data_IF_921710460609
#
_entry.id   IF_921710460609
#
_cell.length_a   1.000
_cell.length_b   1.000
_cell.length_c   1.000
_cell.angle_alpha   90.00
_cell.angle_beta   90.00
_cell.angle_gamma   90.00
#
_symmetry.space_group_name_H-M   'P 1'
#
loop_
_entity.id
_entity.type
_entity.pdbx_description
1 polymer ?
#
# COMPACT_ATOMS: atom_id res chain seq x y z
N UNK A 1 32.34 -52.83 3.47
CA UNK A 1 31.02 -51.78 2.80
C UNK A 1 30.30 -52.22 4.16
N UNK A 2 30.29 -52.68 5.48
CA UNK A 2 29.47 -52.91 6.76
C UNK A 2 29.97 -51.90 8.17
N UNK A 3 29.92 -51.18 7.96
CA UNK A 3 30.50 -49.54 8.94
C UNK A 3 29.65 -48.55 9.10
N UNK A 4 28.52 -48.12 7.97
CA UNK A 4 28.21 -47.00 7.95
C UNK A 4 26.16 -47.34 8.30
N UNK A 5 25.69 -48.30 8.76
CA UNK A 5 24.20 -49.11 9.33
C UNK A 5 24.65 -48.40 11.27
N UNK A 6 25.36 -48.57 11.85
CA UNK A 6 25.60 -48.87 13.19
C UNK A 6 25.85 -47.25 13.90
N UNK A 7 26.26 -46.12 13.24
CA UNK A 7 26.68 -44.98 13.61
C UNK A 7 25.00 -44.36 13.40
N UNK A 8 24.33 -44.04 12.88
CA UNK A 8 23.13 -43.71 11.83
C UNK A 8 22.19 -44.49 12.95
N UNK A 9 22.21 -45.40 13.63
CA UNK A 9 21.27 -45.99 14.80
C UNK A 9 21.38 -45.76 16.11
N UNK A 10 22.56 -45.12 16.79
CA UNK A 10 22.97 -44.42 17.97
C UNK A 10 23.29 -42.96 17.88
N UNK A 11 23.02 -42.81 16.94
CA UNK A 11 22.57 -41.06 16.84
C UNK A 11 20.97 -40.64 16.66
N UNK A 12 20.49 -41.77 16.19
CA UNK A 12 18.75 -41.71 16.21
C UNK A 12 18.39 -41.80 17.93
N UNK A 13 19.02 -43.04 18.12
CA UNK A 13 18.42 -43.05 20.01
C UNK A 13 18.78 -41.80 20.67
N UNK A 14 20.22 -41.34 20.44
CA UNK A 14 20.56 -40.25 21.24
C UNK A 14 19.44 -38.96 21.11
N UNK A 15 19.13 -38.39 19.82
CA UNK A 15 17.97 -37.80 19.82
C UNK A 15 16.96 -38.57 20.34
N UNK A 16 16.62 -39.50 20.20
CA UNK A 16 15.00 -39.91 21.25
C UNK A 16 15.22 -39.79 22.89
N UNK A 17 16.51 -40.34 23.55
CA UNK A 17 16.94 -39.98 24.79
C UNK A 17 16.51 -38.51 25.16
N UNK A 18 16.84 -37.76 24.25
CA UNK A 18 16.90 -36.27 24.53
C UNK A 18 15.57 -36.05 24.29
N UNK A 19 14.85 -35.78 23.70
CA UNK A 19 13.43 -35.62 23.08
C UNK A 19 12.72 -35.78 24.61
N UNK A 20 12.57 -37.33 24.61
CA UNK A 20 12.20 -38.15 25.41
C UNK A 20 11.97 -37.11 27.34
N UNK A 21 13.62 -37.51 27.54
CA UNK A 21 13.87 -36.14 28.78
C UNK A 21 13.45 -35.04 28.38
N UNK A 22 13.46 -34.20 27.41
CA UNK A 22 13.10 -32.68 27.15
C UNK A 22 11.22 -32.80 27.86
N UNK A 23 10.56 -33.72 27.05
CA UNK A 23 9.14 -34.04 27.11
C UNK A 23 8.94 -34.20 28.69
N UNK A 24 9.68 -35.29 29.14
CA UNK A 24 9.36 -35.91 30.74
C UNK A 24 10.12 -34.06 31.53
N UNK A 25 10.71 -33.40 31.52
CA UNK A 25 10.82 -32.36 32.09
C UNK A 25 9.48 -31.24 31.83
N UNK A 26 9.45 -30.91 30.50
CA UNK A 26 8.30 -30.14 29.91
C UNK A 26 7.21 -30.50 30.83
N UNK A 27 6.45 -32.01 30.92
CA UNK A 27 5.49 -32.43 31.44
C UNK A 27 5.12 -32.23 33.06
N UNK A 28 6.53 -32.82 33.21
CA UNK A 28 6.81 -32.00 34.82
C UNK A 28 6.63 -30.55 35.42
N UNK A 29 7.17 -30.42 34.16
CA UNK A 29 6.71 -28.85 34.65
C UNK A 29 5.79 -27.68 34.54
N UNK A 30 4.62 -28.16 33.50
CA UNK A 30 3.46 -28.30 33.52
C UNK A 30 2.75 -29.01 34.43
N UNK A 31 2.90 -30.12 35.16
CA UNK A 31 2.36 -31.07 36.26
C UNK A 31 2.64 -29.93 37.32
N UNK A 32 3.80 -29.65 38.01
CA UNK A 32 4.54 -28.59 39.11
C UNK A 32 3.67 -27.64 38.51
N UNK A 33 3.37 -26.67 37.46
CA UNK A 33 2.79 -25.63 37.88
C UNK A 33 0.78 -25.58 37.95
N UNK A 34 0.97 -26.25 37.25
CA UNK A 34 -0.70 -27.15 37.79
C UNK A 34 -1.11 -27.28 39.10
N UNK A 35 0.09 -28.17 40.09
CA UNK A 35 -0.40 -28.57 40.85
C UNK A 35 0.38 -27.11 42.17
N UNK A 36 1.20 -26.19 41.59
CA UNK A 36 1.02 -25.09 42.19
C UNK A 36 -0.12 -23.87 42.19
N UNK A 37 -0.73 -23.88 40.94
CA UNK A 37 -2.20 -23.00 40.73
C UNK A 37 -3.22 -23.84 41.32
N UNK A 38 -3.46 -25.17 41.51
CA UNK A 38 -4.37 -25.85 42.14
C UNK A 38 -3.84 -25.44 43.36
N UNK A 39 -2.95 -25.68 44.56
CA UNK A 39 -2.51 -25.16 45.53
C UNK A 39 -2.94 -23.51 46.20
N UNK A 40 -2.54 -22.76 44.77
CA UNK A 40 -2.79 -21.42 45.04
C UNK A 40 -4.33 -21.58 44.91
N UNK A 41 -5.34 -22.11 44.26
CA UNK A 41 -6.65 -21.82 44.28
C UNK A 41 -7.30 -22.59 45.87
N UNK A 42 -6.40 -23.63 46.44
CA UNK A 42 -7.47 -23.99 47.48
C UNK A 42 -6.93 -23.11 48.70
N UNK A 43 -6.07 -22.02 48.93
CA UNK A 43 -5.91 -21.55 49.62
C UNK A 43 -6.70 -20.12 49.55
N UNK A 44 -6.72 -19.86 48.19
CA UNK A 44 -7.63 -18.17 47.99
C UNK A 44 -8.77 -18.71 48.49
N UNK A 45 -9.46 -17.38 49.50
CA UNK A 45 -10.46 -17.04 49.87
C UNK A 45 -11.31 -16.86 48.63
N UNK A 46 -12.57 -17.48 48.48
CA UNK A 46 -13.41 -17.53 47.10
C UNK A 46 -14.09 -15.81 46.75
N UNK A 47 -13.99 -15.07 48.14
CA UNK A 47 -14.27 -13.78 47.52
C UNK A 47 -12.92 -12.99 47.24
N UNK A 48 -11.48 -13.25 47.56
CA UNK A 48 -9.95 -12.96 46.57
C UNK A 48 -10.49 -13.53 45.47
N UNK A 49 -10.72 -14.73 45.05
CA UNK A 49 -10.59 -14.86 43.62
C UNK A 49 -11.49 -14.04 42.64
N UNK A 50 -13.06 -14.09 43.63
CA UNK A 50 -13.76 -13.28 42.73
C UNK A 50 -13.57 -12.13 42.31
N UNK A 51 -12.96 -11.16 43.42
CA UNK A 51 -11.99 -9.78 42.78
C UNK A 51 -11.21 -9.85 41.89
N UNK A 52 -10.02 -11.02 42.23
CA UNK A 52 -9.74 -11.17 41.20
C UNK A 52 -9.75 -11.15 39.55
N UNK A 53 -10.89 -12.08 39.34
CA UNK A 53 -11.79 -12.15 38.09
C UNK A 53 -12.21 -11.22 37.55
N UNK A 54 -12.85 -10.35 38.73
CA UNK A 54 -13.47 -9.17 37.79
C UNK A 54 -12.32 -8.17 37.43
N UNK A 55 -11.20 -8.01 38.81
CA UNK A 55 -10.06 -7.07 37.94
C UNK A 55 -9.38 -7.38 36.94
N UNK A 56 -9.21 -8.53 36.89
CA UNK A 56 -9.13 -8.93 35.58
C UNK A 56 -9.72 -8.87 34.36
N UNK A 57 -11.10 -8.87 34.55
CA UNK A 57 -12.56 -8.57 33.52
C UNK A 57 -12.14 -7.27 33.33
N UNK A 58 -12.28 -6.39 34.24
CA UNK A 58 -11.75 -5.06 34.19
C UNK A 58 -10.58 -4.85 33.17
N UNK A 59 -9.36 -5.62 33.13
CA UNK A 59 -8.24 -4.91 32.95
C UNK A 59 -8.64 -5.30 31.35
N UNK A 60 -8.84 -6.44 30.96
CA UNK A 60 -9.09 -6.92 29.36
C UNK A 60 -9.81 -5.87 29.12
N UNK A 61 -11.03 -5.71 29.71
CA UNK A 61 -11.89 -4.38 28.99
C UNK A 61 -11.19 -3.32 28.86
N UNK A 62 -10.23 -2.92 29.78
CA UNK A 62 -9.01 -1.37 29.52
C UNK A 62 -8.49 -1.75 27.95
N UNK A 63 -7.88 -3.19 28.16
CA UNK A 63 -7.15 -3.41 26.94
C UNK A 63 -7.70 -3.37 25.82
N UNK A 64 -8.77 -3.81 25.32
CA UNK A 64 -9.35 -3.98 24.04
C UNK A 64 -9.70 -2.51 23.91
N UNK A 65 -10.02 -1.10 24.59
CA UNK A 65 -10.01 0.23 24.12
C UNK A 65 -8.77 0.46 23.51
N UNK A 66 -7.41 -0.04 23.81
CA UNK A 66 -6.30 0.34 23.07
C UNK A 66 -6.15 0.11 21.72
N UNK A 67 -6.55 -0.78 21.49
CA UNK A 67 -6.83 -1.00 20.04
C UNK A 67 -7.75 -0.84 18.96
N UNK A 68 -8.56 0.13 19.54
CA UNK A 68 -9.53 1.26 18.65
C UNK A 68 -8.18 2.21 17.97
N UNK A 69 -8.13 1.63 17.04
CA UNK A 69 -6.93 2.95 16.27
C UNK A 69 -8.12 3.73 15.97
N UNK A 70 -7.78 5.03 16.62
CA UNK A 70 -8.72 6.37 15.91
C UNK A 70 -7.73 6.48 14.74
N UNK A 71 -8.51 5.56 13.90
CA UNK A 71 -8.27 6.49 12.27
C UNK A 71 -9.44 7.60 12.33
N UNK A 72 -8.58 8.97 12.54
CA UNK A 72 -9.81 9.92 12.43
C UNK A 72 -10.06 9.95 11.21
N UNK A 73 -11.72 9.64 10.65
CA UNK A 73 -11.22 9.31 9.37
C UNK A 73 -11.12 10.76 8.67
N UNK A 74 -10.14 10.89 7.91
CA UNK A 74 -9.62 11.89 6.69
C UNK A 74 -10.55 12.68 6.69
N UNK A 75 -10.97 13.58 7.19
CA UNK A 75 -12.13 14.69 7.39
C UNK A 75 -12.82 15.22 5.94
N UNK A 76 -11.90 15.33 4.88
CA UNK A 76 -11.95 16.11 3.71
C UNK A 76 -11.01 15.32 2.64
N UNK A 77 -11.89 14.21 2.07
CA UNK A 77 -11.53 14.43 0.51
C UNK A 77 -11.68 15.17 -0.32
N UNK A 78 -10.68 15.47 -0.74
CA UNK A 78 -10.22 16.74 -1.90
C UNK A 78 -11.16 16.27 -3.27
N UNK A 79 -11.38 17.35 -3.82
CA UNK A 79 -12.14 17.12 -4.60
C UNK A 79 -11.01 17.04 -6.43
N UNK A 80 -11.77 17.40 -7.26
CA UNK A 80 -10.80 17.62 -8.54
C UNK A 80 -10.69 19.03 -8.48
N UNK A 81 -11.60 19.80 -8.23
CA UNK A 81 -11.47 21.34 -7.95
C UNK A 81 -10.53 21.51 -6.34
N UNK A 82 -10.22 22.59 -6.93
CA UNK A 82 -9.31 23.55 -5.52
C UNK A 82 -9.92 23.68 -4.32
N UNK A 83 -9.86 23.24 -2.90
CA UNK A 83 -10.78 23.99 -2.10
C UNK A 83 -10.37 25.60 -1.88
N UNK A 84 -10.59 25.93 -0.93
CA UNK A 84 -10.20 27.69 -0.60
C UNK A 84 -8.85 27.28 -0.01
N UNK A 85 -8.65 26.57 0.93
CA UNK A 85 -7.41 26.25 1.67
C UNK A 85 -6.16 25.89 0.78
N UNK A 86 -6.40 25.00 -0.24
CA UNK A 86 -5.72 24.72 -1.32
C UNK A 86 -4.84 26.24 -2.39
N UNK A 87 -6.08 27.03 -2.68
CA UNK A 87 -6.00 28.12 -3.27
C UNK A 87 -5.12 29.11 -2.60
N UNK A 88 -5.63 29.11 -1.35
CA UNK A 88 -4.30 30.35 -0.65
C UNK A 88 -2.88 29.41 -0.45
N UNK A 89 -2.94 28.50 -0.68
CA UNK A 89 -1.58 27.70 -0.13
C UNK A 89 -1.17 27.57 -1.80
N UNK A 90 -1.36 27.94 -2.74
CA UNK A 90 -0.82 28.09 -4.27
C UNK A 90 -0.73 29.61 -4.21
N UNK A 91 -1.00 30.44 -4.07
CA UNK A 91 -0.57 31.59 -4.08
C UNK A 91 1.13 31.98 -3.60
N UNK A 92 1.40 30.98 -2.63
CA UNK A 92 2.98 30.50 -1.80
C UNK A 92 3.24 29.34 -2.39
N UNK A 93 2.87 28.49 -3.33
CA UNK A 93 3.11 27.27 -3.82
C UNK A 93 4.03 27.25 -4.56
N UNK A 94 5.26 28.04 -4.36
CA UNK A 94 6.61 27.30 -5.33
C UNK A 94 6.36 25.82 -5.36
N UNK A 95 6.49 24.77 -6.12
CA UNK A 95 6.71 23.97 -6.54
C UNK A 95 7.58 23.02 -5.51
N UNK A 96 7.78 23.21 -3.70
CA UNK A 96 9.10 23.48 -3.36
C UNK A 96 9.41 22.34 -2.59
N UNK A 97 9.46 20.58 -3.13
CA UNK A 97 9.99 19.60 -3.40
C UNK A 97 10.46 20.09 -5.24
N UNK A 98 12.05 20.00 -5.45
CA UNK A 98 12.29 20.25 -6.43
C UNK A 98 12.00 19.94 -7.68
N UNK A 99 10.92 19.87 -8.65
CA UNK A 99 10.41 19.52 -9.73
C UNK A 99 11.97 19.33 -10.19
N UNK A 100 12.53 18.08 -10.61
CA UNK A 100 13.71 17.53 -11.22
C UNK A 100 13.54 17.87 -12.87
N UNK A 101 13.68 18.80 -13.52
CA UNK A 101 13.85 19.27 -14.77
C UNK A 101 14.74 18.45 -15.26
N UNK A 102 14.34 17.82 -16.17
CA UNK A 102 15.57 16.66 -17.38
C UNK A 102 15.90 16.71 -18.90
N UNK A 103 16.91 16.86 -19.12
CA UNK A 103 16.95 16.62 -20.66
C UNK A 103 15.65 15.52 -21.10
N UNK A 104 14.84 16.01 -22.48
CA UNK A 104 13.91 14.99 -22.78
C UNK A 104 14.69 13.55 -23.29
N UNK A 105 14.06 12.65 -23.74
CA UNK A 105 14.82 11.11 -24.13
C UNK A 105 15.52 11.42 -25.82
N UNK A 106 16.06 10.61 -25.69
CA UNK A 106 17.09 10.84 -27.33
C UNK A 106 16.51 9.48 -27.99
N UNK A 107 16.06 9.95 -29.19
CA UNK A 107 15.46 8.93 -29.95
C UNK A 107 14.03 9.47 -30.51
N UNK A 108 13.49 8.53 -31.11
CA UNK A 108 11.77 8.56 -31.56
C UNK A 108 11.29 8.31 -30.17
N UNK A 109 10.33 9.19 -30.10
CA UNK A 109 9.68 9.57 -28.61
C UNK A 109 7.65 9.54 -29.05
N UNK A 110 7.20 8.34 -28.65
CA UNK A 110 5.79 8.42 -28.86
C UNK A 110 4.65 8.33 -27.55
N UNK A 111 4.03 9.39 -27.15
CA UNK A 111 2.81 8.71 -26.59
C UNK A 111 2.31 7.49 -26.35
N UNK A 112 2.33 7.12 -25.01
CA UNK A 112 1.15 5.72 -25.42
C UNK A 112 0.23 6.07 -25.31
N UNK A 113 -0.96 5.44 -26.56
CA UNK A 113 -2.29 5.79 -26.15
C UNK A 113 -3.36 5.25 -25.36
N UNK A 114 -4.50 5.95 -25.17
CA UNK A 114 -5.13 4.94 -23.58
C UNK A 114 -5.77 3.90 -24.61
N UNK A 115 -6.06 3.16 -24.87
CA UNK A 115 -6.32 2.61 -25.94
C UNK A 115 -5.40 1.39 -26.64
N UNK A 116 -4.46 1.89 -26.48
CA UNK A 116 -2.91 0.22 -26.62
C UNK A 116 -2.93 -0.50 -25.46
N UNK A 117 -2.39 -1.45 -26.03
CA UNK A 117 -2.73 -2.71 -24.56
C UNK A 117 -2.19 -2.21 -22.96
N UNK A 118 -1.96 -2.24 -22.33
CA UNK A 118 -2.15 -2.26 -20.45
C UNK A 118 -1.58 -3.10 -19.69
N UNK A 119 -0.92 -2.85 -18.86
CA UNK A 119 0.01 -4.10 -18.07
C UNK A 119 -1.40 -4.06 -16.27
N UNK A 120 -2.01 -2.47 -16.11
CA UNK A 120 -2.43 -3.05 -15.07
C UNK A 120 -3.07 -1.33 -14.88
N UNK A 121 -4.54 -0.96 -13.75
CA UNK A 121 -4.89 0.44 -13.64
C UNK A 121 -4.52 0.89 -12.05
N UNK A 122 -4.08 1.85 -12.50
CA UNK A 122 -3.96 2.77 -11.29
C UNK A 122 -4.56 3.34 -10.15
N UNK A 123 -4.94 3.04 -9.25
CA UNK A 123 -6.47 3.63 -8.13
C UNK A 123 -5.45 3.76 -7.06
N UNK A 124 -6.45 4.49 -6.38
CA UNK A 124 -5.34 5.42 -5.05
C UNK A 124 -6.47 5.26 -3.94
N UNK A 125 -5.92 4.78 -2.49
CA UNK A 125 -7.10 4.39 -2.05
C UNK A 125 -6.90 5.65 -0.59
N UNK A 126 -7.71 6.40 -0.47
CA UNK A 126 -7.58 7.92 1.13
C UNK A 126 -8.45 7.61 1.70
N UNK A 127 -8.92 7.06 2.52
CA UNK A 127 -9.91 6.47 3.78
C UNK A 127 -10.68 6.15 2.86
N UNK A 128 -10.92 5.81 1.39
CA UNK A 128 -12.00 5.15 0.81
C UNK A 128 -11.34 5.12 -0.47
N UNK A 129 -12.33 4.79 -1.64
CA UNK A 129 -12.03 4.80 -3.14
C UNK A 129 -12.78 6.09 -4.09
N UNK A 130 -11.93 7.34 -4.56
CA UNK A 130 -12.94 7.96 -5.93
C UNK A 130 -13.73 7.09 -6.60
N UNK A 131 -13.88 5.77 -6.46
CA UNK A 131 -15.02 5.09 -7.67
C UNK A 131 -15.52 3.45 -6.89
N UNK A 132 -16.45 3.91 -7.72
CA UNK A 132 -17.06 1.71 -6.98
C UNK A 132 -16.08 0.92 -6.75
N UNK A 133 -16.45 -0.06 -6.09
CA UNK A 133 -15.39 -1.00 -5.69
C UNK A 133 -15.97 -2.18 -6.45
N UNK A 134 -17.21 -1.82 -7.28
CA UNK A 134 -17.60 -2.74 -8.10
C UNK A 134 -16.93 -2.34 -9.40
N UNK A 135 -15.83 -1.34 -9.58
CA UNK A 135 -15.81 -1.07 -11.00
C UNK A 135 -14.17 -1.18 -10.93
N UNK A 136 -13.73 -1.79 -9.72
CA UNK A 136 -12.60 -2.21 -9.11
C UNK A 136 -12.76 -3.72 -9.55
N UNK A 137 -13.19 -4.20 -9.57
CA UNK A 137 -13.56 -5.47 -9.09
C UNK A 137 -13.95 -6.08 -10.77
N UNK A 138 -14.69 -5.26 -11.72
CA UNK A 138 -14.31 -5.50 -12.94
C UNK A 138 -13.43 -5.76 -13.45
N UNK A 139 -12.77 -4.35 -13.55
CA UNK A 139 -11.22 -4.05 -13.80
C UNK A 139 -10.26 -5.57 -13.58
N UNK A 140 -10.49 -5.58 -12.40
CA UNK A 140 -9.71 -6.87 -11.50
C UNK A 140 -9.73 -8.51 -12.46
N UNK A 141 -11.06 -8.30 -13.35
CA UNK A 141 -11.20 -9.71 -14.03
C UNK A 141 -10.38 -9.55 -15.15
N UNK A 142 -9.97 -8.41 -15.67
CA UNK A 142 -9.18 -8.60 -17.14
C UNK A 142 -7.50 -7.30 -17.56
N UNK A 143 -7.74 -7.04 -15.82
CA UNK A 143 -6.57 -6.33 -15.86
C UNK A 143 -5.65 -6.54 -14.36
N UNK A 144 -4.55 -6.24 -14.41
CA UNK A 144 -3.81 -5.88 -13.02
C UNK A 144 -4.40 -5.01 -12.47
N UNK A 145 -4.11 -4.49 -10.98
CA UNK A 145 -5.11 -3.58 -10.43
C UNK A 145 -3.50 -2.92 -9.02
N UNK A 146 -2.86 -1.90 -9.73
CA UNK A 146 -2.17 -1.02 -8.62
C UNK A 146 -3.04 -0.13 -7.75
N UNK A 147 -3.05 -0.53 -6.44
CA UNK A 147 -3.54 0.09 -5.66
C UNK A 147 -2.31 1.18 -4.72
N UNK A 148 -2.52 2.45 -4.58
CA UNK A 148 -1.81 3.33 -3.81
C UNK A 148 -2.29 3.94 -2.50
N UNK A 149 -1.52 3.06 -1.31
CA UNK A 149 -2.05 3.01 0.16
C UNK A 149 -1.32 3.96 0.92
N UNK A 150 -1.15 4.32 1.51
CA UNK A 150 -0.11 5.18 3.04
C UNK A 150 1.06 4.04 3.58
N UNK A 151 0.08 3.14 4.27
CA UNK A 151 0.46 1.78 4.68
C UNK A 151 -0.10 0.49 4.60
N UNK A 152 1.03 -0.12 5.38
CA UNK A 152 0.56 -1.84 5.45
C UNK A 152 -0.90 -1.86 6.34
N UNK A 153 -1.26 -0.44 7.26
CA UNK A 153 -2.48 -1.24 7.58
C UNK A 153 -3.73 -0.90 6.84
N UNK A 154 -3.23 0.18 6.22
CA UNK A 154 -4.24 0.44 4.67
C UNK A 154 -4.29 -0.58 3.74
N UNK A 155 -3.27 -0.82 3.44
CA UNK A 155 -3.52 -2.26 2.25
C UNK A 155 -4.15 -2.98 3.22
N UNK A 156 -4.19 -3.49 4.72
CA UNK A 156 -4.87 -4.75 5.02
C UNK A 156 -6.58 -4.30 5.25
N UNK A 157 -6.53 -3.36 5.30
CA UNK A 157 -8.10 -2.47 5.20
C UNK A 157 -8.79 -2.63 3.70
N UNK A 158 -7.86 -2.24 2.26
CA UNK A 158 -8.13 -2.18 1.31
C UNK A 158 -8.28 -4.11 1.02
N UNK A 159 -7.32 -4.90 1.26
CA UNK A 159 -7.41 -6.43 1.13
C UNK A 159 -8.74 -6.54 1.34
N UNK A 160 -9.11 -6.30 2.34
CA UNK A 160 -10.61 -7.07 3.44
C UNK A 160 -11.85 -6.56 2.26
N UNK A 161 -11.41 -5.15 2.17
CA UNK A 161 -12.23 -4.60 0.99
C UNK A 161 -12.80 -5.05 -0.33
N UNK A 162 -11.44 -5.63 -0.86
CA UNK A 162 -11.54 -5.92 -2.00
C UNK A 162 -12.13 -7.49 -1.92
N UNK A 163 -11.46 -8.33 -1.00
CA UNK A 163 -12.04 -9.88 -1.09
C UNK A 163 -13.99 -9.62 -0.56
N UNK A 164 -14.01 -8.98 0.28
CA UNK A 164 -15.31 -8.57 0.75
C UNK A 164 -16.16 -8.05 -1.14
N UNK A 165 -15.54 -7.58 -1.66
CA UNK A 165 -16.36 -6.92 -3.20
C UNK A 165 -16.11 -7.87 -4.27
N UNK A 166 -15.57 -8.99 -4.25
CA UNK A 166 -15.45 -9.31 -5.53
C UNK A 166 -13.80 -9.21 -6.28
N UNK A 167 -13.38 -8.40 -5.78
CA UNK A 167 -12.28 -7.85 -6.57
C UNK A 167 -11.17 -9.49 -6.45
N UNK A 168 -10.25 -9.65 -7.65
CA UNK A 168 -9.38 -10.61 -7.73
C UNK A 168 -8.20 -10.41 -7.11
N UNK A 169 -8.08 -10.40 -5.96
CA UNK A 169 -6.93 -10.58 -4.76
C UNK A 169 -5.26 -10.81 -6.04
N UNK A 170 -5.38 -11.96 -6.68
CA UNK A 170 -4.34 -12.21 -7.48
C UNK A 170 -3.63 -11.44 -7.86
N UNK A 171 -4.46 -10.64 -9.08
CA UNK A 171 -4.33 -9.44 -9.38
C UNK A 171 -3.99 -8.08 -9.46
N UNK A 172 -4.11 -8.15 -7.91
CA UNK A 172 -3.97 -6.97 -6.88
C UNK A 172 -2.55 -6.64 -6.41
N UNK A 173 -1.80 -5.60 -6.86
CA UNK A 173 -0.17 -5.07 -6.40
C UNK A 173 -0.63 -3.66 -5.64
N UNK A 174 0.46 -3.02 -4.60
CA UNK A 174 0.25 -1.98 -3.52
C UNK A 174 1.55 -1.40 -3.67
N UNK A 175 1.55 -0.32 -3.97
CA UNK A 175 2.83 1.09 -3.79
C UNK A 175 2.01 1.60 -2.60
N UNK A 176 3.49 2.07 -1.36
CA UNK A 176 3.56 2.72 -0.87
C UNK A 176 3.77 4.11 -0.54
N UNK A 177 2.60 5.01 -0.38
CA UNK A 177 2.89 6.56 -0.52
C UNK A 177 0.62 6.85 0.06
N UNK A 178 1.27 7.74 0.66
CA UNK A 178 0.05 8.81 1.50
C UNK A 178 -0.14 9.35 0.35
N UNK A 179 -1.11 9.07 -0.27
CA UNK A 179 -2.08 10.07 -1.11
C UNK A 179 -2.74 11.36 -0.21
N UNK A 180 -2.00 12.78 -1.56
CA UNK A 180 -3.25 13.31 -1.18
C UNK A 180 -4.50 12.94 -1.61
N UNK A 181 -4.65 12.51 -3.02
CA UNK A 181 -6.28 11.87 -2.85
C UNK A 181 -6.18 10.92 -4.20
N UNK A 182 -7.50 10.80 -4.27
CA UNK A 182 -7.45 9.45 -5.05
C UNK A 182 -8.01 9.46 -6.57
N UNK A 183 -7.31 10.99 -7.32
CA UNK A 183 -7.67 11.47 -9.09
C UNK A 183 -6.22 11.26 -9.56
N UNK A 184 -5.72 9.36 -9.31
CA UNK A 184 -5.11 9.34 -10.02
C UNK A 184 -4.66 9.20 -11.96
N UNK A 185 -5.54 9.80 -12.18
CA UNK A 185 -5.68 10.16 -13.18
C UNK A 185 -5.36 11.61 -13.66
N UNK A 186 -4.96 12.43 -12.37
CA UNK A 186 -4.07 13.42 -12.87
C UNK A 186 -3.37 13.61 -12.11
N UNK A 187 -2.76 12.82 -11.41
CA UNK A 187 -0.78 13.13 -11.14
C UNK A 187 -0.04 11.79 -11.69
N UNK A 188 -0.82 10.44 -12.04
CA UNK A 188 0.01 9.21 -12.02
C UNK A 188 0.62 9.47 -13.22
N UNK A 189 1.90 8.99 -13.64
CA UNK A 189 2.34 8.40 -14.71
C UNK A 189 1.87 9.12 -16.22
N UNK A 190 2.33 9.44 -16.83
CA UNK A 190 2.67 9.50 -18.54
C UNK A 190 3.16 8.19 -18.84
N UNK A 191 2.67 7.66 -20.19
CA UNK A 191 4.17 6.19 -20.31
C UNK A 191 4.48 6.95 -21.80
N UNK A 192 5.24 7.07 -21.96
CA UNK A 192 6.25 7.09 -23.45
C UNK A 192 6.99 5.81 -24.19
N UNK A 193 6.27 5.35 -25.10
CA UNK A 193 7.42 4.79 -25.79
C UNK A 193 9.32 5.26 -26.53
N UNK A 194 10.24 4.87 -26.26
CA UNK A 194 11.60 5.25 -26.63
C UNK A 194 12.17 4.72 -27.75
N UNK A 195 12.21 4.53 -29.32
CA UNK A 195 12.41 3.98 -30.35
C UNK A 195 11.78 2.68 -30.10
N UNK A 196 10.56 2.33 -29.62
CA UNK A 196 9.55 1.57 -30.20
C UNK A 196 9.77 0.09 -29.41
N UNK A 197 10.88 0.58 -28.52
CA UNK A 197 11.37 -0.96 -27.90
C UNK A 197 11.55 -0.69 -26.30
N UNK A 198 11.36 0.67 -26.10
CA UNK A 198 11.27 1.19 -24.34
C UNK A 198 10.47 2.10 -23.72
N UNK A 199 9.85 1.10 -22.66
CA UNK A 199 8.65 1.91 -22.08
C UNK A 199 9.22 3.08 -21.24
N UNK A 200 9.00 4.38 -20.83
CA UNK A 200 9.54 5.26 -20.20
C UNK A 200 8.23 6.43 -19.48
N UNK A 201 8.33 6.80 -18.23
CA UNK A 201 7.56 7.72 -17.75
C UNK A 201 8.16 9.97 -17.96
N UNK A 202 7.20 10.28 -18.30
CA UNK A 202 7.26 11.68 -18.04
C UNK A 202 6.56 12.15 -16.69
N UNK A 203 7.38 13.06 -15.91
CA UNK A 203 6.86 13.33 -14.91
C UNK A 203 6.65 14.88 -15.36
N UNK A 204 5.69 15.82 -14.72
CA UNK A 204 5.08 17.13 -15.08
C UNK A 204 4.77 17.52 -13.75
N UNK A 205 5.19 18.73 -12.98
CA UNK A 205 4.51 19.31 -11.99
C UNK A 205 3.22 19.74 -12.00
N UNK A 206 2.54 18.77 -11.02
CA UNK A 206 0.97 18.32 -11.24
C UNK A 206 0.22 20.04 -10.54
N UNK A 207 -0.66 20.32 -11.05
CA UNK A 207 -1.31 21.62 -10.71
C UNK A 207 -2.59 21.77 -9.45
N UNK A 208 -2.08 21.22 -8.54
CA UNK A 208 -2.67 21.04 -7.48
C UNK A 208 -1.26 20.96 -6.40
N UNK A 209 -1.87 21.79 -5.21
CA UNK A 209 -0.59 21.70 -3.44
C UNK A 209 -0.50 20.61 -3.51
N UNK A 210 -0.50 19.17 -3.86
CA UNK A 210 -0.74 17.67 -3.22
C UNK A 210 0.79 17.03 -3.45
N UNK A 211 1.33 17.35 -3.11
CA UNK A 211 3.31 17.20 -2.82
C UNK A 211 3.17 15.43 -3.50
N UNK A 212 2.69 14.69 -2.21
CA UNK A 212 2.63 13.20 -2.39
C UNK A 212 1.74 12.58 -3.50
N UNK A 213 0.85 13.46 -4.31
CA UNK A 213 0.31 12.90 -5.70
C UNK A 213 0.82 13.37 -6.31
N UNK A 214 1.98 14.59 -6.94
CA UNK A 214 2.84 14.72 -7.57
C UNK A 214 4.07 14.03 -7.65
N UNK A 215 4.69 13.03 -6.66
CA UNK A 215 5.50 12.04 -6.39
C UNK A 215 5.38 10.68 -7.08
N UNK A 216 4.08 10.56 -7.10
CA UNK A 216 3.11 9.35 -7.51
C UNK A 216 4.24 8.54 -9.04
N UNK A 217 4.62 9.56 -10.01
CA UNK A 217 5.66 9.05 -11.23
C UNK A 217 6.82 8.84 -10.68
N UNK A 218 7.35 9.54 -9.64
CA UNK A 218 9.13 8.58 -9.26
C UNK A 218 8.56 7.57 -8.27
N UNK A 219 7.54 7.26 -7.80
CA UNK A 219 7.26 6.32 -6.87
C UNK A 219 7.15 4.70 -7.69
N UNK A 220 6.44 5.15 -9.25
CA UNK A 220 6.33 4.39 -10.31
C UNK A 220 7.13 3.98 -11.00
N UNK A 221 7.88 4.81 -11.39
CA UNK A 221 9.55 4.59 -12.02
C UNK A 221 10.38 3.70 -11.31
N UNK A 222 10.34 3.94 -10.02
CA UNK A 222 11.08 3.07 -9.12
C UNK A 222 10.65 1.76 -9.11
N UNK A 223 9.37 1.30 -8.90
CA UNK A 223 9.45 0.11 -8.95
C UNK A 223 9.00 -0.71 -9.90
N UNK A 224 8.91 0.09 -11.27
CA UNK A 224 8.71 -0.52 -12.53
C UNK A 224 10.27 -0.79 -12.57
N UNK A 225 11.27 -0.16 -12.33
CA UNK A 225 12.43 0.45 -13.09
C UNK A 225 12.89 0.61 -14.13
N UNK A 226 12.40 1.94 -14.33
CA UNK A 226 12.09 2.43 -16.30
C UNK A 226 12.72 3.94 -15.80
N UNK A 227 13.14 3.98 -16.85
CA UNK A 227 13.43 5.39 -17.00
C UNK A 227 12.34 6.56 -16.74
N UNK A 228 12.58 7.66 -15.99
CA UNK A 228 11.73 8.89 -15.60
C UNK A 228 12.11 9.87 -16.14
N UNK A 229 11.46 11.06 -17.00
CA UNK A 229 12.15 12.24 -17.50
C UNK A 229 11.13 13.76 -16.60
N UNK A 230 11.82 14.60 -16.39
CA UNK A 230 11.03 15.56 -15.91
C UNK A 230 10.74 16.61 -16.97
N UNK A 231 9.45 16.56 -17.45
CA UNK A 231 9.02 17.77 -18.32
C UNK A 231 8.48 19.01 -17.46
N UNK A 232 9.53 20.27 -17.68
CA UNK A 232 8.68 21.57 -16.73
C UNK A 232 7.42 22.26 -17.14
N UNK A 233 6.15 21.79 -17.81
CA UNK A 233 5.44 21.80 -18.12
C UNK A 233 4.23 21.69 -16.50
N UNK A 234 3.73 22.66 -15.86
CA UNK A 234 2.65 22.57 -15.14
C UNK A 234 1.09 21.66 -15.67
N UNK A 235 0.60 20.90 -15.52
CA UNK A 235 -0.46 19.74 -15.78
C UNK A 235 -0.91 19.12 -14.83
N UNK A 236 -2.26 18.70 -15.33
CA UNK A 236 -3.18 17.35 -14.89
C UNK A 236 -3.54 16.50 -15.50
N UNK A 237 -3.19 14.96 -15.71
CA UNK A 237 -3.54 14.17 -16.64
C UNK A 237 -5.09 13.76 -17.20
N UNK A 238 -5.83 14.65 -16.60
CA UNK A 238 -7.86 14.73 -17.14
C UNK A 238 -7.72 15.88 -18.01
N UNK A 239 -6.79 16.48 -18.30
CA UNK A 239 -6.78 17.58 -18.87
C UNK A 239 -5.82 16.88 -20.51
N UNK A 240 -5.04 16.00 -20.44
CA UNK A 240 -4.50 15.66 -21.73
C UNK A 240 -4.90 14.03 -22.04
N UNK A 241 -5.21 13.57 -23.55
CA UNK A 241 -5.14 12.75 -24.25
C UNK A 241 -4.48 12.88 -25.45
N UNK A 242 -3.83 11.47 -25.92
CA UNK A 242 -3.03 11.30 -27.19
C UNK A 242 -3.51 9.97 -28.27
N UNK A 243 -3.03 10.37 -29.27
CA UNK A 243 -3.84 9.38 -30.78
C UNK A 243 -2.61 8.26 -30.91
N UNK A 244 -1.49 8.47 -29.97
CA UNK A 244 -0.46 7.65 -30.15
C UNK A 244 0.34 7.69 -31.72
N UNK A 245 0.21 8.29 -32.08
CA UNK A 245 0.79 8.99 -33.54
C UNK A 245 1.05 10.23 -33.75
N UNK A 246 1.35 10.87 -32.57
CA UNK A 246 1.83 11.95 -32.65
C UNK A 246 0.97 13.64 -32.53
N UNK A 247 -0.49 13.20 -31.94
CA UNK A 247 -1.21 14.38 -31.77
C UNK A 247 -1.64 13.60 -30.21
N UNK A 248 -1.54 15.03 -29.56
CA UNK A 248 -2.60 15.52 -28.21
C UNK A 248 -3.24 16.33 -28.29
N UNK A 249 -4.59 16.57 -27.59
CA UNK A 249 -5.64 17.52 -27.20
C UNK A 249 -5.39 17.71 -25.51
N UNK A 250 -5.56 19.05 -25.47
CA UNK A 250 -5.74 19.56 -24.04
C UNK A 250 -6.42 20.79 -24.05
N UNK A 251 -7.45 21.43 -23.06
CA UNK A 251 -8.06 22.66 -22.97
C UNK A 251 -6.66 23.91 -22.98
N UNK A 252 -7.25 24.51 -23.25
CA UNK A 252 -6.28 26.16 -23.13
C UNK A 252 -5.95 26.32 -21.64
N UNK A 253 -6.44 25.66 -20.61
CA UNK A 253 -5.98 25.57 -19.65
C UNK A 253 -4.88 25.22 -19.08
N UNK A 254 -4.35 24.67 -19.82
CA UNK A 254 -2.40 23.97 -20.37
C UNK A 254 -1.93 25.31 -20.02
N UNK A 255 -2.50 26.44 -21.21
CA UNK A 255 -1.50 27.70 -21.27
C UNK A 255 -1.85 28.95 -20.57
N UNK A 256 -3.08 28.61 -19.67
CA UNK A 256 -3.11 29.97 -18.80
C UNK A 256 -2.46 29.55 -17.41
N UNK A 257 -1.71 28.04 -17.26
CA UNK A 257 -0.92 27.43 -16.04
C UNK A 257 0.17 27.63 -16.05
N UNK A 258 0.85 27.71 -17.58
CA UNK A 258 2.18 27.81 -17.64
C UNK A 258 2.31 29.50 -18.72
N UNK A 259 2.01 30.36 -18.58
CA UNK A 259 2.93 32.00 -18.97
C UNK A 259 2.98 32.36 -17.37
#
# INVERSE_FOLDING_TARGET
MHTNLTKNKQFREFRFFKIYSFLCNFINKIYLNTAFIIICFKYIDMKKLTVFLLFVLLFTLTVFKSFSQNDVPKKYHLTHEMSAAEKELMKTYSHTRTFSETAPPTGEIRNVAEWEPMESVIVAYDGGFGVPVSLIADMSQVSDITTIVANSSEENSVRNTYSSNGVNLSRCHFMYQDPNSWWTRDYSPWFIAVDNSEVAIINFPYNRPRPNDDDVPILTANELGIDLYGMNVTHTGGNYMCDGYGTAVSTDLVWDENT
#
